data_IF_189914681352
#
_entry.id   IF_189914681352
#
_cell.length_a   1.000
_cell.length_b   1.000
_cell.length_c   1.000
_cell.angle_alpha   90.00
_cell.angle_beta   90.00
_cell.angle_gamma   90.00
#
_symmetry.space_group_name_H-M   'P 1'
#
loop_
_entity.id
_entity.type
_entity.pdbx_description
1 polymer ?
#
# COMPACT_ATOMS: atom_id res chain seq x y z
N UNK A 1 12.76 20.50 -10.58
CA UNK A 1 14.14 20.03 -10.31
C UNK A 1 13.11 19.12 -9.33
N UNK A 2 13.34 17.84 -9.51
CA UNK A 2 13.23 16.51 -9.12
C UNK A 2 13.56 16.57 -7.61
N UNK A 3 13.08 17.19 -6.64
CA UNK A 3 13.50 16.50 -5.24
C UNK A 3 12.89 14.91 -4.68
N UNK A 4 14.01 14.20 -4.40
CA UNK A 4 13.57 12.58 -4.12
C UNK A 4 13.37 12.86 -2.83
N UNK A 5 12.44 12.79 -1.78
CA UNK A 5 11.95 13.37 -0.89
C UNK A 5 12.04 12.05 -0.03
N UNK A 6 12.74 10.95 -0.38
CA UNK A 6 12.25 9.64 -0.13
C UNK A 6 13.66 8.83 0.46
N UNK A 7 14.96 9.18 0.13
CA UNK A 7 16.00 8.59 0.76
C UNK A 7 16.02 7.13 -0.26
N UNK A 8 15.57 7.46 -1.91
CA UNK A 8 15.59 6.44 -2.31
C UNK A 8 16.71 5.92 -2.73
N UNK A 9 16.66 5.02 -2.81
CA UNK A 9 18.46 4.56 -3.33
C UNK A 9 19.56 4.27 -2.87
N UNK A 10 19.77 4.69 -1.43
CA UNK A 10 21.02 5.09 -0.41
C UNK A 10 21.12 3.32 0.09
N UNK A 11 22.07 3.14 0.49
CA UNK A 11 22.66 2.02 1.43
C UNK A 11 22.21 0.85 1.99
N UNK A 12 21.08 -0.23 1.05
CA UNK A 12 20.04 -1.51 0.92
C UNK A 12 19.08 -0.66 1.57
N UNK A 13 18.56 0.47 1.17
CA UNK A 13 16.59 0.57 1.22
C UNK A 13 16.35 0.32 -0.39
N UNK A 14 15.34 -0.42 -0.73
CA UNK A 14 14.34 -1.17 -1.39
C UNK A 14 13.07 -0.36 -1.73
N UNK A 15 13.10 0.42 -2.33
CA UNK A 15 12.05 0.84 -2.92
C UNK A 15 10.98 0.26 -4.23
N UNK A 16 9.56 -0.93 -3.56
CA UNK A 16 9.59 -1.05 -4.55
C UNK A 16 7.67 -1.16 -4.39
N UNK A 17 7.09 -0.11 -4.86
CA UNK A 17 5.63 -0.14 -4.76
C UNK A 17 5.01 0.73 -5.75
N UNK A 18 3.76 0.19 -6.23
CA UNK A 18 3.07 1.08 -7.20
C UNK A 18 2.13 1.89 -6.57
N UNK A 19 1.47 3.08 -7.97
CA UNK A 19 1.00 4.27 -7.47
C UNK A 19 1.28 5.45 -7.95
N UNK A 20 0.61 6.34 -7.99
CA UNK A 20 0.67 7.52 -8.45
C UNK A 20 1.10 8.67 -7.47
N UNK A 21 0.57 8.20 -6.06
CA UNK A 21 0.71 8.83 -4.55
C UNK A 21 2.39 8.41 -4.06
N UNK A 22 3.24 9.34 -3.76
CA UNK A 22 4.13 9.73 -2.94
C UNK A 22 3.76 8.39 -1.66
N UNK A 23 4.90 7.46 -1.52
CA UNK A 23 4.92 6.47 -0.42
C UNK A 23 5.87 6.08 0.09
N UNK A 24 6.14 5.35 1.11
CA UNK A 24 7.10 4.60 1.84
C UNK A 24 6.76 3.53 2.31
N UNK A 25 7.19 2.33 2.05
CA UNK A 25 7.46 1.20 2.88
C UNK A 25 7.92 1.53 4.42
N UNK A 26 7.48 1.40 5.50
CA UNK A 26 8.36 1.57 6.85
C UNK A 26 8.05 0.27 7.66
N UNK A 27 8.54 -0.04 8.47
CA UNK A 27 7.83 -1.08 9.80
C UNK A 27 7.93 -0.06 10.93
N UNK A 28 6.92 -0.59 11.42
CA UNK A 28 6.26 0.35 13.16
C UNK A 28 6.49 -0.69 14.06
N UNK A 29 6.94 -0.49 15.08
CA UNK A 29 7.48 -1.28 15.95
C UNK A 29 7.44 -0.62 17.53
N UNK A 30 6.76 -1.51 18.23
CA UNK A 30 6.18 -0.74 20.00
C UNK A 30 5.87 0.69 19.99
N UNK A 31 5.76 1.53 18.26
CA UNK A 31 4.82 2.68 18.47
C UNK A 31 5.85 3.54 17.53
N UNK A 32 7.07 2.80 17.31
CA UNK A 32 8.05 3.75 16.81
C UNK A 32 8.13 3.57 15.05
N UNK A 33 8.53 4.19 13.94
CA UNK A 33 9.20 4.28 12.70
C UNK A 33 10.67 3.74 12.73
N UNK A 34 10.35 2.48 12.00
CA UNK A 34 12.06 2.15 11.39
C UNK A 34 11.64 2.07 9.78
N UNK A 35 13.27 2.26 9.21
CA UNK A 35 13.16 2.05 8.06
C UNK A 35 13.61 0.71 7.69
N UNK A 36 13.18 -0.24 7.06
CA UNK A 36 13.39 -1.48 6.57
C UNK A 36 14.55 -1.57 5.65
N UNK A 37 16.09 -2.75 6.50
CA UNK A 37 17.20 -2.51 5.93
C UNK A 37 17.62 -4.00 5.66
N UNK A 38 18.08 -4.07 4.78
CA UNK A 38 18.24 -5.37 4.32
C UNK A 38 17.76 -6.80 4.09
N UNK A 39 16.66 -6.46 3.48
CA UNK A 39 15.23 -7.21 3.37
C UNK A 39 14.20 -7.36 4.37
N UNK A 40 14.77 -6.60 5.41
CA UNK A 40 13.75 -6.53 6.26
C UNK A 40 11.99 -6.73 6.36
N UNK A 41 11.23 -7.12 6.70
CA UNK A 41 9.77 -6.67 6.14
C UNK A 41 9.47 -5.15 6.53
N UNK A 42 8.96 -4.33 5.46
CA UNK A 42 7.91 -3.47 5.87
C UNK A 42 6.52 -3.95 6.50
N UNK A 43 6.02 -3.15 7.53
CA UNK A 43 4.84 -3.39 8.01
C UNK A 43 3.72 -2.55 7.55
N UNK A 44 3.95 -1.77 7.22
CA UNK A 44 3.17 -0.37 7.41
C UNK A 44 3.67 0.48 5.86
N UNK A 45 3.05 1.09 5.06
CA UNK A 45 2.89 2.18 4.53
C UNK A 45 2.85 3.43 4.66
N UNK A 46 3.49 4.38 4.98
CA UNK A 46 3.87 5.65 5.19
C UNK A 46 3.19 6.67 4.10
N UNK A 47 2.32 7.56 3.81
CA UNK A 47 1.66 8.41 2.84
C UNK A 47 1.84 9.97 3.47
N UNK A 48 2.55 10.82 2.82
CA UNK A 48 2.68 12.05 3.21
C UNK A 48 1.64 12.97 2.99
N UNK A 49 1.89 14.38 3.23
CA UNK A 49 0.30 14.54 2.57
C UNK A 49 0.67 15.10 1.12
N UNK A 50 -0.39 15.35 0.31
CA UNK A 50 -0.53 15.57 -1.13
C UNK A 50 -0.91 16.71 -1.32
N UNK A 51 0.25 17.24 -1.56
CA UNK A 51 0.25 19.43 -1.43
C UNK A 51 -0.85 19.59 -2.88
N UNK A 52 -1.33 19.04 -3.57
CA UNK A 52 -2.24 19.30 -4.52
C UNK A 52 -3.68 18.61 -4.14
N UNK A 53 -3.97 18.20 -2.55
CA UNK A 53 -4.67 17.50 -2.14
C UNK A 53 -4.37 17.63 -0.44
N UNK A 54 -4.49 18.46 0.09
CA UNK A 54 -4.49 18.49 1.24
C UNK A 54 -5.02 17.86 2.79
N UNK A 55 -6.39 17.48 2.22
CA UNK A 55 -7.16 16.45 3.15
C UNK A 55 -7.40 15.31 2.69
N UNK A 56 -6.42 14.70 1.55
CA UNK A 56 -6.10 13.32 1.32
C UNK A 56 -5.89 11.96 1.87
N UNK A 57 -4.88 12.40 3.03
CA UNK A 57 -4.61 11.46 4.40
C UNK A 57 -6.48 11.08 4.95
N UNK A 58 -6.74 12.78 5.33
CA UNK A 58 -7.77 12.44 6.37
C UNK A 58 -9.13 11.63 5.74
N UNK A 59 -8.92 11.87 4.45
CA UNK A 59 -10.33 11.60 3.05
C UNK A 59 -10.09 9.91 3.42
N UNK A 60 -8.82 9.32 3.28
CA UNK A 60 -8.09 7.79 3.92
C UNK A 60 -8.38 7.34 4.69
N UNK A 61 -7.97 7.84 5.62
CA UNK A 61 -7.93 7.58 7.24
C UNK A 61 -9.31 6.97 7.57
N UNK A 62 -10.22 8.21 7.40
CA UNK A 62 -12.17 8.28 7.23
C UNK A 62 -12.56 7.17 6.61
N UNK A 63 -12.69 7.11 5.35
CA UNK A 63 -13.13 5.86 4.36
C UNK A 63 -12.84 4.51 5.01
N UNK A 64 -11.43 4.19 5.36
CA UNK A 64 -10.46 3.20 5.87
C UNK A 64 -11.92 2.51 7.38
N UNK A 65 -11.79 3.74 8.08
CA UNK A 65 -12.38 3.54 9.87
C UNK A 65 -13.83 3.57 8.91
N UNK A 66 -14.71 4.19 8.69
CA UNK A 66 -15.84 3.56 7.70
C UNK A 66 -16.42 2.28 7.30
N UNK A 67 -15.00 1.98 6.28
CA UNK A 67 -15.48 0.98 5.87
C UNK A 67 -15.64 -0.51 6.82
N UNK A 68 -14.02 -0.47 7.96
CA UNK A 68 -14.70 -1.13 8.71
C UNK A 68 -15.61 -1.28 9.77
N UNK A 69 -16.16 0.07 10.43
CA UNK A 69 -17.45 -0.13 10.83
C UNK A 69 -18.79 -0.66 10.59
N UNK A 70 -18.64 -0.39 9.04
CA UNK A 70 -19.72 -0.74 7.96
C UNK A 70 -19.81 -2.31 7.69
N UNK A 71 -18.59 -3.40 8.29
CA UNK A 71 -18.18 -4.78 8.16
C UNK A 71 -17.86 -4.81 6.86
N UNK A 72 -16.73 -4.27 6.11
CA UNK A 72 -16.00 -4.30 5.23
C UNK A 72 -14.49 -4.79 5.71
N UNK A 73 -13.85 -5.76 4.86
CA UNK A 73 -12.29 -6.03 5.12
C UNK A 73 -11.62 -4.66 4.64
N UNK A 74 -11.30 -3.95 5.32
CA UNK A 74 -10.15 -3.04 5.16
C UNK A 74 -9.38 -3.24 6.35
N UNK A 75 -8.18 -2.51 5.51
CA UNK A 75 -6.61 -2.46 6.26
C UNK A 75 -6.96 -1.39 7.33
N UNK A 76 -6.39 -1.52 8.99
CA UNK A 76 -6.32 -0.45 9.58
C UNK A 76 -5.64 0.66 9.02
N UNK A 77 -5.45 2.48 9.59
CA UNK A 77 -5.18 3.25 9.11
C UNK A 77 -4.73 4.06 10.01
N UNK A 78 -3.78 5.08 10.38
CA UNK A 78 -3.72 6.38 11.49
C UNK A 78 -3.24 7.04 11.06
N UNK A 79 -3.69 8.69 11.23
CA UNK A 79 -2.85 9.32 11.15
C UNK A 79 -1.82 10.06 12.09
N UNK A 80 -0.70 9.68 12.02
CA UNK A 80 0.53 10.46 12.96
C UNK A 80 1.46 11.43 12.56
N UNK A 81 2.08 11.72 13.46
CA UNK A 81 3.11 13.09 12.71
C UNK A 81 4.39 12.99 12.89
N UNK A 82 5.04 13.43 12.31
CA UNK A 82 6.49 13.72 12.36
C UNK A 82 6.80 15.02 12.38
N UNK A 83 7.14 15.60 13.62
CA UNK A 83 7.09 16.73 14.18
C UNK A 83 5.53 17.40 13.86
N UNK A 84 5.20 18.86 13.47
CA UNK A 84 4.31 18.88 13.23
C UNK A 84 3.39 19.03 11.40
N UNK A 85 4.51 17.56 11.26
CA UNK A 85 3.91 17.27 9.85
C UNK A 85 3.04 16.18 9.55
N UNK A 86 1.53 16.06 9.28
CA UNK A 86 1.04 14.62 9.34
C UNK A 86 1.35 13.51 8.40
N UNK A 87 1.46 12.68 9.06
CA UNK A 87 0.97 11.44 7.38
C UNK A 87 0.23 10.05 7.61
N UNK A 88 -0.27 9.75 6.77
CA UNK A 88 -0.48 8.26 7.08
C UNK A 88 0.03 7.15 7.50
N UNK A 89 -0.19 6.31 8.22
CA UNK A 89 0.09 5.09 8.15
C UNK A 89 -0.80 3.89 8.27
N UNK A 90 -0.53 3.49 6.94
CA UNK A 90 -1.38 2.54 6.63
C UNK A 90 -0.87 1.17 7.05
N UNK A 91 -1.64 0.15 7.67
CA UNK A 91 -1.21 -1.34 7.87
C UNK A 91 -1.19 -2.17 6.12
N UNK A 92 -0.53 -2.82 6.17
CA UNK A 92 -0.20 -3.91 5.17
C UNK A 92 -1.05 -5.12 5.23
N UNK A 93 -1.67 -5.27 4.29
CA UNK A 93 -2.14 -6.53 4.03
C UNK A 93 -1.58 -7.77 3.66
N UNK A 94 -0.73 -8.16 3.32
CA UNK A 94 0.15 -8.35 2.62
C UNK A 94 1.63 -9.09 3.58
N UNK A 95 1.27 -8.62 4.95
CA UNK A 95 2.34 -9.09 5.92
C UNK A 95 1.35 -9.59 7.41
N UNK A 96 1.72 -10.84 7.67
CA UNK A 96 1.34 -11.42 8.57
C UNK A 96 2.14 -12.05 9.80
N UNK A 97 1.88 -10.90 10.98
CA UNK A 97 2.97 -11.79 12.34
C UNK A 97 2.46 -12.81 12.11
N UNK A 98 3.80 -13.97 12.80
CA UNK A 98 3.59 -15.14 13.21
C UNK A 98 4.39 -15.31 14.50
N UNK A 99 4.67 -16.42 15.07
CA UNK A 99 5.89 -16.73 16.21
C UNK A 99 7.02 -16.37 15.73
N UNK A 100 7.58 -17.18 14.56
CA UNK A 100 8.30 -16.84 13.78
C UNK A 100 8.87 -15.03 13.07
N UNK A 101 7.95 -13.94 13.38
CA UNK A 101 8.24 -12.83 12.96
C UNK A 101 7.30 -12.44 11.57
N UNK A 102 7.28 -11.21 11.70
CA UNK A 102 6.50 -10.96 10.56
C UNK A 102 6.89 -11.78 8.85
N UNK A 103 6.01 -12.43 8.10
CA UNK A 103 5.82 -13.14 7.15
C UNK A 103 5.08 -12.23 5.92
N UNK A 104 6.14 -12.51 4.68
CA UNK A 104 4.91 -11.86 3.57
C UNK A 104 4.05 -12.77 2.71
N UNK A 105 3.23 -12.51 2.62
CA UNK A 105 2.05 -13.16 1.53
C UNK A 105 2.33 -12.61 0.54
N UNK A 106 2.70 -12.99 -1.02
CA UNK A 106 2.74 -13.32 -1.92
C UNK A 106 1.22 -12.27 -2.72
N UNK A 107 1.02 -11.52 -3.58
CA UNK A 107 -0.27 -10.59 -3.47
C UNK A 107 0.15 -9.92 -4.81
N UNK A 108 -0.67 -10.01 -5.92
CA UNK A 108 -0.65 -9.48 -7.40
C UNK A 108 -1.47 -8.59 -7.37
N UNK A 109 -1.51 -7.10 -8.20
CA UNK A 109 -3.16 -6.83 -8.74
C UNK A 109 -3.11 -7.36 -9.87
N UNK A 110 -5.16 -6.94 -10.28
CA UNK A 110 -5.41 -7.24 -11.46
C UNK A 110 -4.72 -7.18 -12.81
N UNK A 111 -4.33 -5.75 -12.49
CA UNK A 111 -3.36 -5.61 -14.41
C UNK A 111 -2.32 -6.88 -14.45
N UNK A 112 -1.42 -7.45 -13.62
CA UNK A 112 -0.38 -8.42 -13.41
C UNK A 112 -0.77 -9.84 -13.55
N UNK A 113 -2.16 -9.70 -12.88
CA UNK A 113 -2.86 -11.05 -12.33
C UNK A 113 -3.54 -11.17 -14.40
N UNK A 114 -3.64 -10.39 -14.90
CA UNK A 114 -4.25 -10.45 -16.45
C UNK A 114 -3.03 -10.32 -17.10
N UNK A 115 -1.97 -9.75 -16.83
CA UNK A 115 -0.81 -9.43 -18.00
C UNK A 115 -1.40 -8.82 -18.78
N UNK A 116 -1.48 -7.32 -18.41
CA UNK A 116 -2.51 -6.54 -18.64
C UNK A 116 -1.29 -5.82 -18.45
N UNK A 117 -0.97 -4.09 -19.33
CA UNK A 117 0.27 -3.09 -19.07
C UNK A 117 -0.56 -2.44 -18.11
N UNK A 118 0.44 -1.86 -16.56
CA UNK A 118 -0.44 -0.70 -15.54
C UNK A 118 -0.80 0.12 -16.66
N UNK A 119 -0.42 0.96 -17.23
CA UNK A 119 -1.07 1.85 -18.03
C UNK A 119 -2.53 2.32 -19.01
N UNK A 120 -2.72 0.41 -18.56
CA UNK A 120 -4.19 0.03 -19.35
C UNK A 120 -5.07 -0.42 -18.30
N UNK A 121 -4.69 0.43 -16.71
CA UNK A 121 -5.09 -0.24 -15.38
C UNK A 121 -6.78 0.50 -15.33
N UNK A 122 -7.31 1.33 -15.95
CA UNK A 122 -8.53 2.36 -16.06
C UNK A 122 -9.56 2.06 -17.38
N UNK A 123 -10.16 1.39 -16.91
CA UNK A 123 -11.29 0.59 -18.09
C UNK A 123 -11.89 2.03 -19.05
N UNK A 124 -11.93 3.04 -18.98
CA UNK A 124 -12.13 3.80 -19.95
C UNK A 124 -10.60 3.80 -21.14
N UNK A 125 -9.68 3.34 -20.62
CA UNK A 125 -8.88 3.45 -22.08
C UNK A 125 -8.39 2.17 -22.12
N UNK A 126 -9.83 1.59 -22.15
CA UNK A 126 -9.37 -0.07 -22.33
C UNK A 126 -8.98 -1.27 -21.54
N UNK A 127 -8.64 -0.99 -20.42
CA UNK A 127 -8.25 -1.77 -19.43
C UNK A 127 -9.37 -2.80 -19.04
N UNK A 128 -9.07 -3.48 -17.61
CA UNK A 128 -9.91 -4.47 -17.51
C UNK A 128 -11.38 -4.37 -17.10
N UNK A 129 -12.38 -5.00 -17.26
CA UNK A 129 -13.71 -4.98 -16.77
C UNK A 129 -14.27 -5.78 -15.83
N UNK A 130 -14.95 -5.46 -15.15
CA UNK A 130 -15.73 -6.14 -13.70
C UNK A 130 -16.19 -7.77 -14.21
N UNK A 131 -16.46 -7.83 -15.04
CA UNK A 131 -16.63 -9.39 -15.92
C UNK A 131 -15.49 -10.42 -15.81
N UNK A 132 -14.33 -9.38 -16.36
CA UNK A 132 -12.87 -10.00 -16.55
C UNK A 132 -12.19 -10.57 -15.20
N UNK A 133 -12.76 -10.00 -14.40
CA UNK A 133 -12.36 -9.93 -12.93
C UNK A 133 -13.03 -11.32 -12.17
N UNK A 134 -14.25 -11.74 -12.60
CA UNK A 134 -14.77 -12.88 -12.00
C UNK A 134 -14.50 -14.22 -13.50
N UNK A 135 -14.47 -14.16 -14.65
CA UNK A 135 -14.73 -14.70 -14.93
C UNK A 135 -13.23 -15.50 -15.16
N UNK A 136 -12.23 -15.46 -14.52
CA UNK A 136 -10.82 -15.76 -14.35
C UNK A 136 -10.86 -17.00 -12.64
N UNK A 137 -11.65 -16.77 -11.77
CA UNK A 137 -11.79 -17.19 -10.51
C UNK A 137 -11.97 -18.67 -10.97
N UNK A 138 -12.43 -19.55 -12.08
CA UNK A 138 -12.71 -20.72 -12.29
C UNK A 138 -11.30 -21.55 -12.90
N UNK A 139 -10.83 -21.18 -12.80
CA UNK A 139 -9.15 -21.23 -13.39
C UNK A 139 -7.91 -21.47 -13.15
N UNK A 140 -7.62 -20.95 -11.86
CA UNK A 140 -6.63 -20.82 -11.03
C UNK A 140 -6.74 -20.63 -9.61
N UNK A 141 -6.71 -21.71 -8.87
CA UNK A 141 -6.74 -21.58 -7.10
C UNK A 141 -5.23 -20.87 -6.74
N UNK A 142 -6.45 -20.24 -5.80
CA UNK A 142 -4.72 -19.70 -4.76
C UNK A 142 -4.52 -18.32 -4.96
N UNK A 143 -5.13 -17.14 -4.90
CA UNK A 143 -4.15 -15.98 -3.65
C UNK A 143 -5.46 -14.61 -3.88
N UNK A 144 -6.57 -14.92 -2.73
CA UNK A 144 -7.35 -13.81 -2.63
C UNK A 144 -6.61 -13.36 -0.77
#
# INVERSE_FOLDING_TARGET
MHQRPMIVGEDGIRLSQAGAEDKLPVAFIEGNLAIPMNGAPSTHILKPINRDFPSLIENECFCLGLAKKIGLNAVGAAIHYADNTPYLLVKRYDRVETEQGTQRVHQEDFCQALGISPEMKYQRQGGPQMSEWFGKRDSKSTCL
#
